data_IF_256063618621
#
_entry.id   IF_256063618621
#
_cell.length_a   1.000
_cell.length_b   1.000
_cell.length_c   1.000
_cell.angle_alpha   90.00
_cell.angle_beta   90.00
_cell.angle_gamma   90.00
#
_symmetry.space_group_name_H-M   'P 1'
#
loop_
_entity.id
_entity.type
_entity.pdbx_description
1 polymer ?
#
# COMPACT_ATOMS: atom_id res chain seq x y z
N UNK A 1 9.26 9.63 15.39
CA UNK A 1 8.92 7.62 14.81
C UNK A 1 8.11 8.18 13.37
N UNK A 2 7.97 7.81 12.26
CA UNK A 2 7.22 7.72 11.60
C UNK A 2 5.74 7.04 11.74
N UNK A 3 4.84 7.42 11.35
CA UNK A 3 3.43 6.47 11.52
C UNK A 3 3.37 5.79 10.24
N UNK A 4 2.97 4.17 10.88
CA UNK A 4 2.98 3.32 9.56
C UNK A 4 1.78 4.13 8.70
N UNK A 5 2.02 3.84 7.25
CA UNK A 5 1.06 4.22 5.81
C UNK A 5 0.34 2.65 6.03
N UNK A 6 -0.87 2.79 6.46
CA UNK A 6 -1.97 1.66 6.11
C UNK A 6 -2.29 1.35 5.27
N UNK A 7 -2.36 -0.03 3.87
CA UNK A 7 -3.14 0.24 3.01
C UNK A 7 -3.91 -0.67 2.94
N UNK A 8 -5.23 -0.53 3.10
CA UNK A 8 -6.87 -1.36 2.82
C UNK A 8 -6.76 -2.17 1.64
N UNK A 9 -7.28 -3.48 1.14
CA UNK A 9 -7.52 -3.80 0.34
C UNK A 9 -8.74 -4.42 0.55
N UNK A 10 -10.14 -3.86 -0.07
CA UNK A 10 -11.59 -4.09 -0.05
C UNK A 10 -11.70 -5.88 -1.00
N UNK A 11 -12.70 -6.52 -0.88
CA UNK A 11 -12.70 -7.63 -1.41
C UNK A 11 -12.98 -7.18 -3.00
N UNK A 12 -13.48 -6.05 -3.48
CA UNK A 12 -13.44 -5.82 -5.00
C UNK A 12 -12.58 -5.07 -5.73
N UNK A 13 -11.51 -5.20 -4.54
CA UNK A 13 -10.12 -4.90 -5.40
C UNK A 13 -9.76 -2.97 -5.10
N UNK A 14 -10.54 -2.79 -4.37
CA UNK A 14 -10.24 -1.05 -4.06
C UNK A 14 -9.45 -1.05 -2.81
N UNK A 15 -8.52 0.14 -3.21
CA UNK A 15 -7.12 0.65 -2.07
C UNK A 15 -8.52 1.62 -1.29
N UNK A 16 -7.46 2.02 -0.17
CA UNK A 16 -7.62 3.04 1.18
C UNK A 16 -6.15 3.19 1.44
N UNK A 17 -6.03 3.81 1.55
CA UNK A 17 -4.76 4.86 2.05
C UNK A 17 -4.96 5.69 3.55
N UNK A 18 -4.83 4.44 4.53
CA UNK A 18 -5.29 5.64 6.01
C UNK A 18 -6.76 5.70 6.01
N UNK A 19 -7.52 4.71 5.26
CA UNK A 19 -9.23 4.97 5.74
C UNK A 19 -9.36 5.54 4.21
N UNK A 20 -8.69 6.40 3.12
CA UNK A 20 -9.27 7.03 2.32
C UNK A 20 -9.04 6.66 1.01
N UNK A 21 -10.29 6.15 0.28
CA UNK A 21 -10.11 5.64 -1.47
C UNK A 21 -9.26 6.02 -2.10
N UNK A 22 -8.37 5.16 -2.95
CA UNK A 22 -7.20 5.83 -3.55
C UNK A 22 -7.61 4.81 -4.74
N UNK A 23 -6.34 5.74 -6.07
CA UNK A 23 -6.21 4.63 -7.07
C UNK A 23 -5.11 3.91 -6.57
N UNK A 24 -4.72 2.43 -7.69
CA UNK A 24 -3.88 1.97 -7.11
C UNK A 24 -2.42 3.03 -8.37
N UNK A 25 -2.51 3.95 -8.97
CA UNK A 25 -1.63 5.06 -9.65
C UNK A 25 -1.15 5.66 -8.21
N UNK A 26 -2.38 6.32 -7.63
CA UNK A 26 -2.38 7.66 -6.17
C UNK A 26 -1.41 6.66 -5.31
N UNK A 27 -1.55 5.19 -5.06
CA UNK A 27 -0.90 4.61 -3.78
C UNK A 27 0.28 4.74 -4.18
N UNK A 28 0.95 4.11 -5.23
CA UNK A 28 2.18 4.27 -5.96
C UNK A 28 3.21 4.98 -5.27
N UNK A 29 2.24 5.98 -6.11
CA UNK A 29 3.12 7.93 -6.14
C UNK A 29 3.16 8.76 -4.34
N UNK A 30 2.32 8.25 -3.95
CA UNK A 30 2.26 8.11 -2.44
C UNK A 30 3.26 7.31 -1.64
N UNK A 31 3.42 6.55 -1.91
CA UNK A 31 4.47 5.50 -1.70
C UNK A 31 6.11 5.68 -2.23
N UNK A 32 6.11 6.20 -2.98
CA UNK A 32 7.36 6.53 -3.71
C UNK A 32 8.10 8.09 -2.73
N UNK A 33 6.89 9.25 -2.71
CA UNK A 33 7.13 10.03 -2.18
C UNK A 33 7.26 10.03 -0.20
N UNK A 34 6.89 9.06 0.08
CA UNK A 34 7.03 8.76 2.10
C UNK A 34 8.24 8.23 1.58
N UNK A 35 8.56 6.74 0.62
CA UNK A 35 10.46 6.24 0.57
C UNK A 35 11.81 7.32 0.02
N UNK A 36 11.34 8.47 -0.70
CA UNK A 36 11.79 9.30 -0.92
C UNK A 36 12.29 10.36 0.82
N UNK A 37 11.14 10.17 1.32
CA UNK A 37 11.07 11.20 2.59
C UNK A 37 12.04 9.92 3.73
N UNK A 38 11.54 9.14 3.94
CA UNK A 38 11.99 8.18 4.97
C UNK A 38 11.71 6.31 4.55
N UNK A 39 13.28 6.32 4.16
CA UNK A 39 14.10 5.07 3.65
C UNK A 39 12.94 3.93 4.36
N UNK A 40 13.15 4.20 5.65
CA UNK A 40 12.33 2.48 6.85
C UNK A 40 11.23 3.28 6.99
N UNK A 41 10.13 3.41 5.86
CA UNK A 41 9.20 3.91 6.25
C UNK A 41 8.12 2.08 6.32
N UNK A 42 7.24 1.89 7.90
CA UNK A 42 6.59 1.50 7.38
C UNK A 42 5.65 1.13 6.31
N UNK A 43 5.26 -0.25 5.87
CA UNK A 43 3.62 -0.19 5.29
C UNK A 43 3.11 -1.18 5.64
N UNK A 44 1.72 -0.89 6.26
CA UNK A 44 0.73 -2.39 6.45
C UNK A 44 -0.14 -2.53 5.78
N UNK A 45 -0.32 -3.78 5.04
CA UNK A 45 -0.97 -4.06 4.03
C UNK A 45 -2.58 -4.77 4.55
N UNK A 46 -3.51 -4.25 5.13
CA UNK A 46 -4.39 -5.04 5.48
C UNK A 46 -5.74 -5.53 4.16
N UNK A 47 -5.54 -6.74 3.73
CA UNK A 47 -6.86 -7.45 3.06
C UNK A 47 -8.11 -8.24 3.48
N UNK A 48 -8.71 -7.44 3.33
CA UNK A 48 -10.45 -8.17 4.02
C UNK A 48 -10.48 -10.09 3.61
N UNK A 49 -11.22 -10.12 4.22
CA UNK A 49 -11.40 -11.74 4.61
C UNK A 49 -11.38 -12.15 3.01
N UNK A 50 -11.62 -11.89 2.27
CA UNK A 50 -12.32 -12.85 1.09
C UNK A 50 -11.83 -12.06 -0.72
N UNK A 51 -10.51 -10.89 -0.09
CA UNK A 51 -9.86 -10.70 -1.22
C UNK A 51 -9.28 -11.53 -1.78
N UNK A 52 -8.47 -11.63 -2.77
CA UNK A 52 -8.08 -12.77 -3.88
C UNK A 52 -6.49 -12.09 -3.21
N UNK A 53 -5.87 -13.41 -3.25
CA UNK A 53 -4.64 -13.65 -3.15
C UNK A 53 -3.72 -12.89 -4.25
N UNK A 54 -4.18 -12.81 -5.34
CA UNK A 54 -3.89 -12.34 -6.26
C UNK A 54 -3.77 -10.89 -6.50
N UNK A 55 -5.04 -10.41 -6.20
CA UNK A 55 -4.90 -8.66 -5.83
C UNK A 55 -3.81 -8.32 -4.34
N UNK A 56 -4.02 -8.99 -3.41
CA UNK A 56 -3.05 -8.48 -1.87
C UNK A 56 -1.61 -8.82 -2.65
N UNK A 57 -0.98 -9.80 -3.50
CA UNK A 57 -0.14 -9.90 -4.31
C UNK A 57 0.62 -8.77 -5.02
N UNK A 58 -0.06 -7.98 -6.04
CA UNK A 58 -0.40 -7.05 -6.62
C UNK A 58 0.22 -5.73 -5.95
N UNK A 59 -0.78 -5.52 -4.79
CA UNK A 59 -0.47 -4.58 -3.87
C UNK A 59 1.06 -4.46 -3.63
N UNK A 60 1.59 -5.36 -3.28
CA UNK A 60 3.01 -5.56 -2.30
C UNK A 60 3.52 -5.69 -3.47
N UNK A 61 3.35 -5.84 -5.10
CA UNK A 61 4.61 -5.91 -6.19
C UNK A 61 4.78 -4.25 -6.42
N UNK A 62 3.76 -3.40 -6.39
CA UNK A 62 3.08 -2.19 -6.10
C UNK A 62 3.92 -1.40 -5.51
N UNK A 63 4.44 -1.80 -4.09
CA UNK A 63 4.94 -0.85 -3.03
C UNK A 63 6.87 -1.25 -3.64
N UNK A 64 6.69 -2.28 -3.34
CA UNK A 64 8.06 -2.92 -3.78
C UNK A 64 8.70 -2.14 -5.60
N UNK A 65 8.02 -2.19 -6.21
CA UNK A 65 7.95 -1.07 -7.64
C UNK A 65 8.39 0.32 -6.94
N UNK A 66 7.51 0.45 -6.02
CA UNK A 66 8.24 2.22 -6.12
C UNK A 66 8.99 2.28 -4.93
N UNK A 67 9.99 1.45 -4.47
CA UNK A 67 11.11 1.43 -3.68
C UNK A 67 11.11 1.04 -2.03
N UNK A 68 9.76 0.25 -1.71
CA UNK A 68 8.91 -0.16 -0.45
C UNK A 68 10.74 -1.30 -0.20
N UNK A 69 11.16 -1.18 0.98
CA UNK A 69 11.96 -2.16 1.54
C UNK A 69 11.60 -3.05 2.55
N UNK A 70 12.09 -4.17 2.55
CA UNK A 70 11.42 -4.98 3.91
C UNK A 70 12.40 -4.43 5.58
#
# INVERSE_FOLDING_TARGET
MSQPAIISLAETGQVQWNGAGVTRAQMRERAAGLIETDADQLFVVMPAAAAEVQQVVGVMDDLAAAGARR
#
